data_IF_767534496572
#
_entry.id   IF_767534496572
#
_cell.length_a   1.000
_cell.length_b   1.000
_cell.length_c   1.000
_cell.angle_alpha   90.00
_cell.angle_beta   90.00
_cell.angle_gamma   90.00
#
_symmetry.space_group_name_H-M   'P 1'
#
loop_
_entity.id
_entity.type
_entity.pdbx_description
1 polymer ?
#
# COMPACT_ATOMS: atom_id res chain seq x y z
N UNK A 1 0.83 -6.00 -2.08
CA UNK A 1 1.72 -5.00 -1.59
C UNK A 1 1.57 -3.74 -2.46
N UNK A 2 1.78 -4.31 -4.23
CA UNK A 2 1.56 -3.49 -5.32
C UNK A 2 0.01 -2.42 -5.33
N UNK A 3 -0.93 -3.08 -4.88
CA UNK A 3 -2.37 -2.62 -5.07
C UNK A 3 -2.30 -1.59 -4.04
N UNK A 4 -1.81 -1.77 -3.09
CA UNK A 4 -1.80 -0.88 -1.61
C UNK A 4 -0.95 0.30 -1.89
N UNK A 5 0.27 0.24 -2.47
CA UNK A 5 1.32 1.06 -3.05
C UNK A 5 0.70 2.20 -3.84
N UNK A 6 -0.03 1.61 -5.03
CA UNK A 6 -0.63 2.36 -5.49
C UNK A 6 -2.11 3.24 -5.33
N UNK A 7 -2.44 2.48 -4.83
CA UNK A 7 -4.00 3.41 -4.27
C UNK A 7 -3.13 4.31 -3.39
N UNK A 8 -2.57 3.81 -2.24
CA UNK A 8 -1.74 4.89 -1.21
C UNK A 8 -1.27 5.88 -1.95
N UNK A 9 -0.83 5.72 -3.23
CA UNK A 9 -0.44 6.75 -4.10
C UNK A 9 1.19 6.87 -3.73
N UNK A 10 2.18 5.74 -3.31
CA UNK A 10 3.64 5.75 -2.45
C UNK A 10 4.14 5.77 -3.97
N UNK A 11 3.81 5.11 -4.73
CA UNK A 11 4.07 4.56 -6.67
C UNK A 11 3.46 4.63 -7.27
N UNK A 12 3.56 4.92 -8.52
CA UNK A 12 2.97 4.87 -10.21
C UNK A 12 3.51 3.67 -10.72
N UNK A 13 3.63 2.40 -11.06
CA UNK A 13 3.77 1.24 -11.29
C UNK A 13 3.06 0.95 -11.97
N UNK A 14 3.12 -0.42 -12.97
CA UNK A 14 2.28 -0.70 -13.96
C UNK A 14 2.29 -2.63 -13.11
N UNK A 15 4.10 -2.66 -13.10
CA UNK A 15 3.98 -4.16 -12.36
C UNK A 15 4.50 -3.92 -11.15
N UNK A 16 4.13 -5.51 -10.54
CA UNK A 16 4.57 -5.58 -9.08
C UNK A 16 6.52 -5.43 -8.43
N UNK A 17 6.80 -5.76 -9.35
CA UNK A 17 8.67 -5.98 -9.45
C UNK A 17 9.05 -4.56 -9.90
N UNK A 18 8.37 -3.71 -10.61
CA UNK A 18 8.62 -2.15 -10.13
C UNK A 18 7.93 -1.53 -9.24
N UNK A 19 7.21 -1.95 -8.50
CA UNK A 19 6.42 -1.64 -7.23
C UNK A 19 7.72 -1.68 -6.12
N UNK A 20 7.82 -2.87 -6.16
CA UNK A 20 9.45 -3.31 -5.27
C UNK A 20 10.32 -2.96 -5.42
N UNK A 21 11.13 -2.27 -6.35
CA UNK A 21 12.19 -1.72 -7.01
C UNK A 21 12.05 -0.39 -6.49
N UNK A 22 10.43 0.45 -6.96
CA UNK A 22 10.41 1.98 -6.09
C UNK A 22 11.02 1.54 -4.95
N UNK A 23 9.64 0.65 -4.23
CA UNK A 23 9.73 0.99 -2.64
C UNK A 23 11.15 0.46 -1.59
N UNK A 24 12.07 -0.03 -2.54
CA UNK A 24 13.37 -0.28 -1.67
C UNK A 24 14.21 0.75 -1.63
N UNK A 25 13.91 2.23 -2.89
CA UNK A 25 15.02 3.02 -2.80
C UNK A 25 14.19 4.24 -1.51
N UNK A 26 12.58 3.91 -1.23
CA UNK A 26 12.28 4.42 -0.76
C UNK A 26 12.43 4.08 0.93
N UNK A 27 12.27 2.90 1.15
CA UNK A 27 12.69 2.28 2.61
C UNK A 27 14.08 1.74 3.06
N UNK A 28 14.53 1.75 4.04
CA UNK A 28 15.92 1.10 4.94
C UNK A 28 15.48 -0.66 4.30
N UNK A 29 16.57 -1.15 4.08
CA UNK A 29 16.78 -2.28 3.96
C UNK A 29 15.99 -3.15 5.50
N UNK A 30 16.24 -2.37 6.13
CA UNK A 30 16.25 -3.77 7.86
C UNK A 30 14.45 -3.47 7.55
N UNK A 31 13.97 -2.43 7.16
CA UNK A 31 12.63 -2.42 7.47
C UNK A 31 11.49 -3.12 5.95
N UNK A 32 12.41 -3.84 5.19
CA UNK A 32 11.73 -4.53 3.72
C UNK A 32 10.58 -5.47 4.29
N UNK A 33 11.08 -6.45 5.19
CA UNK A 33 10.58 -8.06 5.77
C UNK A 33 9.17 -6.96 6.29
N UNK A 34 9.28 -6.15 7.28
CA UNK A 34 8.00 -5.72 8.87
C UNK A 34 7.33 -5.19 7.63
N UNK A 35 7.77 -3.81 6.76
CA UNK A 35 6.82 -3.21 5.71
C UNK A 35 6.06 -4.36 5.23
N UNK A 36 6.79 -5.35 4.30
CA UNK A 36 6.22 -6.16 3.66
C UNK A 36 4.84 -6.75 4.36
N UNK A 37 5.09 -7.64 5.90
CA UNK A 37 4.17 -8.42 6.42
C UNK A 37 2.89 -7.59 6.91
N UNK A 38 3.41 -5.96 7.29
CA UNK A 38 2.37 -4.71 7.78
C UNK A 38 1.34 -4.34 6.47
N UNK A 39 2.27 -4.30 5.35
CA UNK A 39 1.17 -4.28 3.77
C UNK A 39 0.08 -5.00 3.94
N UNK A 40 0.46 -6.49 3.85
CA UNK A 40 -0.27 -7.75 3.66
C UNK A 40 -1.51 -7.51 4.51
N UNK A 41 -0.85 -7.45 5.82
CA UNK A 41 -2.20 -7.56 6.58
C UNK A 41 -2.61 -6.28 6.47
N UNK A 42 -2.56 -5.38 6.45
CA UNK A 42 -3.03 -3.74 6.05
C UNK A 42 -4.20 -4.25 4.60
N UNK A 43 -3.62 -4.83 3.73
CA UNK A 43 -4.78 -5.32 2.56
C UNK A 43 -5.74 -6.07 2.48
N UNK A 44 -5.21 -7.05 3.70
CA UNK A 44 -6.34 -8.41 3.96
C UNK A 44 -7.24 -7.44 4.93
N UNK A 45 -7.50 -6.45 5.91
CA UNK A 45 -8.06 -6.64 6.97
C UNK A 45 -8.81 -4.89 6.83
N UNK A 46 -7.85 -4.22 6.02
CA UNK A 46 -8.61 -2.72 5.72
C UNK A 46 -8.70 -2.32 4.21
N UNK A 47 -7.59 -2.40 3.44
CA UNK A 47 -7.18 -2.06 2.47
C UNK A 47 -7.78 -3.27 1.47
N UNK A 48 -9.32 -3.98 1.22
CA UNK A 48 -9.61 -5.20 0.87
C UNK A 48 -9.57 -5.13 -0.55
N UNK A 49 -9.71 -5.86 -1.32
CA UNK A 49 -9.42 -5.94 -2.70
C UNK A 49 -10.64 -5.32 -3.21
N UNK A 50 -11.95 -5.40 -2.75
CA UNK A 50 -13.41 -5.55 -3.19
C UNK A 50 -13.60 -4.30 -2.03
N UNK A 51 -14.36 -3.00 -1.79
CA UNK A 51 -15.00 -2.17 -0.54
C UNK A 51 -13.92 -2.04 0.47
N UNK A 52 -13.34 -1.60 -0.13
CA UNK A 52 -11.53 -1.09 1.12
C UNK A 52 -12.42 -0.44 2.71
N UNK A 53 -12.20 -0.63 3.53
CA UNK A 53 -12.67 -0.03 4.64
C UNK A 53 -11.89 1.47 5.00
N UNK A 54 -12.51 2.42 4.12
CA UNK A 54 -11.25 3.60 4.02
C UNK A 54 -12.09 4.55 5.13
N UNK A 55 -13.10 4.38 6.38
CA UNK A 55 -13.55 5.04 6.89
C UNK A 55 -12.54 4.09 8.10
N UNK A 56 -12.20 3.05 8.35
CA UNK A 56 -11.32 2.91 9.32
C UNK A 56 -10.08 3.00 9.04
N UNK A 57 -9.94 3.64 8.10
CA UNK A 57 -8.23 3.53 7.45
C UNK A 57 -7.09 4.74 8.09
N UNK A 58 -6.11 4.37 8.93
CA UNK A 58 -5.38 5.20 9.46
C UNK A 58 -4.55 6.43 8.90
N UNK A 59 -4.36 6.04 7.41
CA UNK A 59 -4.13 6.86 6.24
C UNK A 59 -4.41 7.28 5.39
N UNK A 60 -6.03 7.47 5.44
CA UNK A 60 -7.56 7.42 4.53
C UNK A 60 -6.94 9.00 3.79
N UNK A 61 -6.44 9.93 4.74
CA UNK A 61 -6.31 11.49 4.52
C UNK A 61 -5.23 11.70 3.45
N UNK A 62 -3.63 11.09 3.64
CA UNK A 62 -2.62 10.68 2.80
C UNK A 62 -2.84 10.07 1.54
N UNK A 63 -4.48 8.93 1.77
CA UNK A 63 -3.97 7.86 0.18
C UNK A 63 -4.53 9.07 -1.42
N UNK A 64 -4.03 8.33 -1.92
CA UNK A 64 -4.31 8.87 -3.52
C UNK A 64 -5.49 8.09 -4.01
N UNK A 65 -6.26 7.10 -3.24
CA UNK A 65 -7.13 6.44 -3.79
C UNK A 65 -8.76 7.21 -3.50
N UNK A 66 -9.18 7.50 -5.52
CA UNK A 66 -10.33 8.14 -5.64
C UNK A 66 -11.70 7.75 -5.18
N UNK A 67 -11.81 5.90 -4.53
CA UNK A 67 -13.14 5.81 -4.26
C UNK A 67 -13.36 5.37 -3.46
N UNK A 68 -12.40 6.75 -2.13
CA UNK A 68 -12.70 6.27 -0.84
C UNK A 68 -13.80 6.27 0.20
N UNK A 69 -14.49 4.83 0.46
CA UNK A 69 -15.84 5.17 1.23
C UNK A 69 -15.28 4.80 2.88
#
# INVERSE_FOLDING_TARGET
MHRISNRLGLVDCATPDETEMALRKVFPRALWCEINGTMVRFGQKICLPRNPRCSQCPVKKECAYPDKK
#
